data_IF_306211747023
#
_entry.id   IF_306211747023
#
_cell.length_a   1.000
_cell.length_b   1.000
_cell.length_c   1.000
_cell.angle_alpha   90.00
_cell.angle_beta   90.00
_cell.angle_gamma   90.00
#
_symmetry.space_group_name_H-M   'P 1'
#
loop_
_entity.id
_entity.type
_entity.pdbx_description
1 polymer ?
#
# COMPACT_ATOMS: atom_id res chain seq x y z
N UNK A 1 9.79 22.94 -22.61
CA UNK A 1 8.12 22.76 -22.29
C UNK A 1 7.92 21.34 -21.37
N UNK A 2 7.63 21.55 -20.31
CA UNK A 2 7.45 20.82 -19.04
C UNK A 2 5.87 20.03 -19.93
N UNK A 3 5.89 18.82 -20.57
CA UNK A 3 4.81 18.44 -20.33
C UNK A 3 4.23 17.56 -19.60
N UNK A 4 2.86 18.07 -18.88
CA UNK A 4 2.42 17.52 -17.46
C UNK A 4 1.32 16.22 -18.58
N UNK A 5 2.18 15.20 -17.71
CA UNK A 5 1.52 13.50 -17.68
C UNK A 5 0.52 13.29 -16.44
N UNK A 6 -0.86 13.15 -16.78
CA UNK A 6 -2.00 12.82 -16.37
C UNK A 6 -2.51 11.58 -16.72
N UNK A 7 -2.97 10.48 -15.67
CA UNK A 7 -3.27 9.43 -15.47
C UNK A 7 -3.88 8.98 -14.43
N UNK A 8 -5.83 8.51 -14.64
CA UNK A 8 -6.21 7.90 -13.47
C UNK A 8 -5.51 6.42 -13.69
N UNK A 9 -5.80 5.64 -12.65
CA UNK A 9 -6.04 4.38 -12.06
C UNK A 9 -7.33 4.27 -11.31
N UNK A 10 -8.42 3.70 -12.00
CA UNK A 10 -9.17 2.86 -11.83
C UNK A 10 -9.44 2.22 -10.85
N UNK A 11 -10.19 1.85 -9.88
CA UNK A 11 -10.33 0.72 -8.31
C UNK A 11 -10.07 -0.57 -9.37
N UNK A 12 -10.55 -0.69 -10.42
CA UNK A 12 -10.65 -1.98 -10.94
C UNK A 12 -9.88 -2.19 -11.43
N UNK A 13 -8.42 -1.49 -11.60
CA UNK A 13 -7.42 -2.13 -12.24
C UNK A 13 -6.15 -2.06 -10.75
N UNK A 14 -6.60 -1.49 -9.78
CA UNK A 14 -6.19 -2.40 -8.42
C UNK A 14 -6.20 -3.74 -8.08
N UNK A 15 -7.57 -3.65 -8.08
CA UNK A 15 -8.19 -5.11 -7.91
C UNK A 15 -8.05 -6.15 -8.58
N UNK A 16 -7.36 -5.70 -9.61
CA UNK A 16 -6.98 -6.96 -10.43
C UNK A 16 -5.29 -7.32 -9.56
N UNK A 17 -4.70 -7.05 -8.94
CA UNK A 17 -3.82 -7.29 -7.94
C UNK A 17 -4.42 -7.55 -6.39
N UNK A 18 -5.68 -7.94 -6.09
CA UNK A 18 -6.08 -8.26 -5.17
C UNK A 18 -5.53 -6.87 -3.83
N UNK A 19 -5.80 -6.23 -4.10
CA UNK A 19 -5.59 -4.80 -3.70
C UNK A 19 -6.24 -3.45 -3.35
N UNK A 20 -6.31 -2.70 -2.39
CA UNK A 20 -7.68 -1.60 -2.60
C UNK A 20 -6.86 -0.60 -1.52
N UNK A 21 -7.27 0.59 -1.46
CA UNK A 21 -6.94 1.62 -0.78
C UNK A 21 -5.56 2.23 -0.44
N UNK A 22 -5.20 2.76 -1.85
CA UNK A 22 -4.58 3.21 -1.91
C UNK A 22 -3.53 4.54 -0.81
N UNK A 23 -2.36 4.52 -0.10
CA UNK A 23 -2.07 5.57 0.67
C UNK A 23 -1.27 6.63 0.53
N UNK A 24 0.05 6.04 0.93
CA UNK A 24 1.14 6.75 0.88
C UNK A 24 2.07 6.46 -0.63
N UNK A 25 2.51 7.45 -1.64
CA UNK A 25 3.34 7.20 -2.41
C UNK A 25 4.47 7.57 -2.31
N UNK A 26 5.53 6.72 -2.86
CA UNK A 26 6.67 7.25 -2.99
C UNK A 26 7.77 7.30 -4.43
N UNK A 27 8.62 7.46 -5.13
CA UNK A 27 9.28 7.25 -6.22
C UNK A 27 10.66 6.33 -5.29
N UNK A 28 11.00 5.13 -6.22
CA UNK A 28 12.13 4.15 -6.28
C UNK A 28 13.56 4.88 -6.92
N UNK A 29 14.07 4.06 -6.00
CA UNK A 29 15.65 4.67 -6.99
C UNK A 29 15.78 4.61 -8.51
N UNK A 30 14.77 3.15 -9.13
CA UNK A 30 15.13 3.23 -10.54
C UNK A 30 14.10 4.05 -11.28
N UNK A 31 13.29 5.13 -10.48
CA UNK A 31 12.41 5.94 -11.06
C UNK A 31 11.04 5.15 -11.39
N UNK A 32 10.70 4.20 -11.15
CA UNK A 32 9.30 3.70 -10.73
C UNK A 32 8.84 4.12 -9.24
N UNK A 33 7.22 3.92 -9.25
CA UNK A 33 6.42 4.95 -8.73
C UNK A 33 5.99 3.35 -7.16
N UNK A 34 5.81 3.17 -6.13
CA UNK A 34 5.56 2.96 -4.88
C UNK A 34 4.82 3.06 -4.71
N UNK A 35 3.74 2.42 -3.78
CA UNK A 35 2.23 3.19 -3.46
C UNK A 35 1.83 2.35 -2.47
N UNK A 36 1.67 2.28 -0.97
CA UNK A 36 1.58 1.26 0.05
C UNK A 36 -0.13 1.37 -0.37
N UNK A 37 -0.63 0.14 0.56
CA UNK A 37 -2.17 -0.56 -0.02
C UNK A 37 -2.86 -1.15 1.05
N UNK A 38 -3.73 -0.43 1.60
CA UNK A 38 -4.14 -1.07 3.02
C UNK A 38 -5.18 -2.55 3.35
N UNK A 39 -5.74 -2.27 2.18
CA UNK A 39 -6.32 -3.85 2.63
C UNK A 39 -7.10 -4.47 0.86
N UNK A 40 -7.18 -5.55 0.69
CA UNK A 40 -7.87 -6.58 -0.40
C UNK A 40 -8.96 -5.38 -1.12
N UNK A 41 -9.52 -6.02 -2.13
CA UNK A 41 -10.39 -5.64 -3.11
C UNK A 41 -11.34 -5.27 -3.01
N UNK A 42 -11.58 -6.46 -0.98
CA UNK A 42 -12.82 -5.97 -0.33
C UNK A 42 -12.88 -5.55 0.65
N UNK A 43 -11.69 -4.82 1.36
CA UNK A 43 -11.21 -3.59 2.23
C UNK A 43 -11.34 -4.84 3.41
N UNK A 44 -10.68 -5.50 3.43
CA UNK A 44 -10.12 -6.53 4.11
C UNK A 44 -8.63 -6.35 4.67
N UNK A 45 -8.40 -6.47 5.60
CA UNK A 45 -6.36 -6.58 6.26
C UNK A 45 -5.98 -7.45 5.19
N UNK A 46 -5.22 -6.80 4.56
CA UNK A 46 -4.31 -7.07 3.46
C UNK A 46 -3.39 -6.22 2.71
N UNK A 47 -2.16 -5.70 3.61
CA UNK A 47 -1.50 -4.66 3.02
C UNK A 47 -0.74 -5.20 2.00
N UNK A 48 0.03 -4.56 0.97
CA UNK A 48 1.00 -4.56 -0.02
C UNK A 48 1.69 -3.31 -0.39
N UNK A 49 2.18 -3.39 -1.45
CA UNK A 49 2.82 -2.21 -1.83
C UNK A 49 2.80 -2.06 -4.00
N UNK A 50 2.03 -1.27 -4.18
CA UNK A 50 1.25 -1.10 -5.66
C UNK A 50 2.30 -0.74 -6.26
N UNK A 51 2.96 -1.25 -7.46
CA UNK A 51 3.96 -0.48 -8.36
C UNK A 51 3.74 -0.20 -9.53
N UNK A 52 3.89 1.12 -10.08
CA UNK A 52 3.28 2.31 -11.35
C UNK A 52 4.56 2.44 -12.41
N UNK A 53 4.96 1.95 -13.41
CA UNK A 53 5.58 2.56 -14.37
C UNK A 53 6.07 4.07 -13.64
N UNK A 54 7.36 4.70 -13.77
CA UNK A 54 7.65 5.82 -13.83
C UNK A 54 7.17 6.73 -14.94
N UNK A 55 7.57 6.48 -16.27
CA UNK A 55 7.66 6.77 -16.88
C UNK A 55 5.69 7.02 -18.06
N UNK A 56 5.26 5.57 -17.67
CA UNK A 56 3.81 5.54 -18.25
C UNK A 56 3.14 5.61 -17.18
N UNK A 57 2.80 5.27 -16.05
CA UNK A 57 2.17 5.26 -14.94
C UNK A 57 1.16 4.47 -14.96
N UNK A 58 1.52 2.93 -16.03
CA UNK A 58 0.71 2.16 -16.16
C UNK A 58 1.40 1.05 -14.83
N UNK A 59 0.13 -0.08 -14.59
CA UNK A 59 0.10 -0.74 -13.15
C UNK A 59 1.17 -1.89 -13.31
N UNK A 60 2.26 -2.31 -13.00
CA UNK A 60 3.51 -3.07 -12.73
C UNK A 60 2.92 -4.63 -12.09
N UNK A 61 2.13 -4.08 -10.93
CA UNK A 61 2.03 -5.08 -10.05
C UNK A 61 2.13 -4.74 -8.08
N UNK A 62 2.34 -5.98 -7.48
CA UNK A 62 2.88 -5.54 -6.38
C UNK A 62 4.30 -5.84 -5.63
N UNK A 63 4.62 -5.33 -4.86
CA UNK A 63 6.40 -5.75 -4.37
C UNK A 63 6.03 -6.81 -3.94
N UNK A 64 4.89 -7.10 -3.33
CA UNK A 64 5.05 -8.49 -2.29
C UNK A 64 4.47 -9.40 -3.14
N UNK A 65 4.84 -10.55 -3.36
CA UNK A 65 3.97 -11.63 -4.16
C UNK A 65 2.93 -11.72 -3.77
N UNK A 66 2.30 -12.42 -4.52
CA UNK A 66 0.63 -12.92 -4.77
C UNK A 66 0.46 -13.72 -3.81
N UNK A 67 1.45 -14.48 -3.04
CA UNK A 67 1.22 -15.34 -1.54
C UNK A 67 1.61 -14.20 -0.48
N UNK A 68 2.27 -13.02 -0.48
CA UNK A 68 3.16 -12.68 0.66
C UNK A 68 1.97 -11.25 0.84
N UNK A 69 1.98 -11.03 1.90
CA UNK A 69 1.46 -9.47 1.96
C UNK A 69 1.56 -9.57 3.92
N UNK A 70 1.60 -7.69 4.40
CA UNK A 70 1.97 -7.24 5.89
C UNK A 70 0.17 -7.71 5.98
N UNK A 71 0.20 -7.83 7.55
CA UNK A 71 -1.32 -7.79 7.90
C UNK A 71 -2.31 -6.79 7.34
N UNK A 72 -1.37 -5.93 8.43
CA UNK A 72 -1.69 -4.27 8.22
C UNK A 72 -0.50 -3.03 7.34
N UNK A 73 -1.38 -2.56 6.50
CA UNK A 73 -0.17 -1.47 6.27
C UNK A 73 -0.36 0.22 6.37
N UNK A 74 0.41 0.79 6.01
CA UNK A 74 -0.12 2.71 6.19
C UNK A 74 0.80 3.41 5.28
N UNK A 75 1.84 3.89 6.27
CA UNK A 75 2.58 4.85 5.72
C UNK A 75 4.28 3.58 5.56
N UNK A 76 5.50 4.35 4.75
CA UNK A 76 6.45 3.17 5.01
C UNK A 76 7.81 4.16 4.13
N UNK A 77 8.69 3.83 4.31
CA UNK A 77 9.93 4.05 3.91
C UNK A 77 11.02 3.54 3.68
N UNK A 78 11.59 3.82 3.09
CA UNK A 78 13.06 2.76 2.51
C UNK A 78 14.70 3.47 2.77
N UNK A 79 15.42 2.42 3.01
CA UNK A 79 16.72 3.20 3.13
C UNK A 79 17.95 2.13 1.94
N UNK A 80 17.65 2.60 0.72
CA UNK A 80 18.16 1.21 0.15
C UNK A 80 19.80 1.03 0.24
N UNK A 81 20.70 2.00 0.78
CA UNK A 81 22.35 1.76 1.38
C UNK A 81 22.02 0.64 2.37
N UNK A 82 20.79 0.20 2.96
CA UNK A 82 20.71 -0.91 4.12
C UNK A 82 20.08 -1.97 3.68
N UNK A 83 19.33 -1.73 2.16
CA UNK A 83 18.29 -2.85 2.17
C UNK A 83 17.05 -2.96 2.95
N UNK A 84 16.58 -1.99 3.33
CA UNK A 84 15.48 -2.43 4.44
C UNK A 84 14.24 -1.24 3.92
N UNK A 85 13.21 -1.96 4.00
CA UNK A 85 11.92 -1.02 4.06
C UNK A 85 11.10 -1.11 5.40
N UNK A 86 10.74 -0.13 6.21
CA UNK A 86 10.30 0.09 7.06
C UNK A 86 8.51 0.28 6.91
N UNK A 87 7.48 -0.40 7.16
CA UNK A 87 6.10 -0.04 6.74
C UNK A 87 5.29 0.05 8.46
N UNK A 88 4.95 0.94 8.38
CA UNK A 88 4.09 1.00 9.69
C UNK A 88 2.45 0.34 9.13
N UNK A 89 1.41 0.42 10.17
CA UNK A 89 0.34 -0.35 10.00
C UNK A 89 -1.02 0.60 10.76
N UNK A 90 -2.22 0.18 10.28
CA UNK A 90 -3.49 1.44 10.64
C UNK A 90 -4.65 0.32 10.83
N UNK A 91 -5.57 0.55 10.09
CA UNK A 91 -6.72 -0.79 10.53
C UNK A 91 -7.55 -1.34 8.69
N UNK A 92 -8.38 -2.01 8.94
CA UNK A 92 -9.09 -2.12 7.77
C UNK A 92 -9.65 -1.06 7.05
N UNK A 93 -9.65 -0.94 5.74
CA UNK A 93 -10.52 -0.39 5.18
C UNK A 93 -11.63 0.20 5.57
N UNK A 94 -12.31 -1.50 5.52
CA UNK A 94 -14.28 -1.39 5.87
C UNK A 94 -14.12 -0.56 6.89
N UNK A 95 -13.42 -0.42 8.08
CA UNK A 95 -13.39 -0.19 9.52
C UNK A 95 -13.02 1.71 9.07
N UNK A 96 -12.37 1.85 8.95
CA UNK A 96 -11.60 3.28 9.15
C UNK A 96 -12.52 4.59 8.50
N UNK A 97 -13.00 3.89 6.92
CA UNK A 97 -14.43 4.81 6.72
C UNK A 97 -15.38 4.69 7.03
N UNK A 98 -15.92 4.29 8.46
CA UNK A 98 -16.92 4.02 9.20
C UNK A 98 -16.69 5.47 9.99
N UNK A 99 -15.68 6.09 10.17
CA UNK A 99 -15.11 6.79 11.48
C UNK A 99 -14.33 5.96 12.54
N UNK A 100 -13.71 5.87 14.15
CA UNK A 100 -13.31 5.39 14.86
C UNK A 100 -14.43 4.75 16.13
N UNK A 101 -14.34 3.95 16.35
CA UNK A 101 -15.15 2.95 17.16
C UNK A 101 -13.93 2.25 18.11
N UNK A 102 -14.03 2.75 19.20
CA UNK A 102 -12.91 1.98 20.30
C UNK A 102 -13.32 0.21 20.36
N UNK A 103 -14.52 -0.36 20.07
CA UNK A 103 -15.03 -1.65 19.91
C UNK A 103 -13.83 -2.58 18.98
N UNK A 104 -14.02 -1.85 17.58
CA UNK A 104 -12.87 -2.05 17.06
C UNK A 104 -11.63 -2.47 17.11
N UNK A 105 -10.84 -1.91 17.72
CA UNK A 105 -9.81 -2.10 18.23
C UNK A 105 -9.86 -3.24 18.78
N UNK A 106 -11.04 -3.86 19.75
CA UNK A 106 -11.02 -5.07 20.72
C UNK A 106 -10.98 -6.30 19.39
N UNK A 107 -11.94 -5.71 18.23
CA UNK A 107 -12.22 -6.38 16.98
C UNK A 107 -10.63 -7.38 16.40
N UNK A 108 -9.64 -6.37 16.69
CA UNK A 108 -8.48 -6.94 15.68
C UNK A 108 -8.65 -5.92 14.35
N UNK A 109 -9.34 -5.17 14.00
CA UNK A 109 -9.35 -4.66 12.91
C UNK A 109 -9.02 -3.28 12.36
N UNK A 110 -8.00 -3.03 14.04
CA UNK A 110 -7.16 -2.26 13.87
C UNK A 110 -5.46 -2.45 14.48
N UNK A 111 -4.52 -2.78 13.60
CA UNK A 111 -3.11 -2.80 14.34
C UNK A 111 -3.23 -2.00 15.87
N UNK A 112 -2.12 -2.66 16.09
CA UNK A 112 -1.56 -2.36 17.50
C UNK A 112 -0.18 -1.77 17.22
N UNK A 113 0.07 -0.99 16.39
CA UNK A 113 1.47 -0.54 15.94
C UNK A 113 2.73 -1.82 16.41
N UNK A 114 2.67 -2.61 15.25
CA UNK A 114 3.82 -3.21 15.33
C UNK A 114 4.90 -3.06 14.16
N UNK A 115 6.00 -2.49 13.92
CA UNK A 115 6.38 -1.77 12.47
C UNK A 115 6.68 -3.54 11.63
N UNK A 116 5.99 -3.46 10.48
CA UNK A 116 6.69 -4.73 10.02
C UNK A 116 8.00 -4.05 8.85
N UNK A 117 9.03 -5.22 9.06
CA UNK A 117 10.08 -4.89 8.79
C UNK A 117 10.66 -5.55 7.82
N UNK A 118 10.59 -5.23 6.76
CA UNK A 118 10.60 -5.83 4.62
C UNK A 118 12.22 -5.31 4.99
N UNK A 119 12.82 -6.68 3.59
CA UNK A 119 13.72 -5.87 2.64
C UNK A 119 13.49 -5.23 1.10
N UNK A 120 14.11 -4.12 0.86
CA UNK A 120 14.21 -3.28 -0.01
C UNK A 120 14.23 -3.79 -1.50
#
# INVERSE_FOLDING_TARGET
MYVRKFQTIEPEQLHKYGVSFPHTAHCLADGNIMISTLGDEHGNHKGNFFLLDGTTFEPMGCWLDAQSSVPFNYDYWYQPRRDVMISTEWGTPNVIKQGFDPKDLVAGTYSLLYPSLLTA
#
